data_IF_421409001166
#
_entry.id   IF_421409001166
#
_cell.length_a   1.000
_cell.length_b   1.000
_cell.length_c   1.000
_cell.angle_alpha   90.00
_cell.angle_beta   90.00
_cell.angle_gamma   90.00
#
_symmetry.space_group_name_H-M   'P 1'
#
loop_
_entity.id
_entity.type
_entity.pdbx_description
1 polymer ?
#
# COMPACT_ATOMS: atom_id res chain seq x y z
N UNK A 1 13.53 3.75 -31.28
CA UNK A 1 13.08 4.09 -30.40
C UNK A 1 11.07 3.44 -30.70
N UNK A 2 11.22 2.72 -29.44
CA UNK A 2 9.76 1.79 -29.18
C UNK A 2 8.76 2.64 -29.81
N UNK A 3 8.55 4.10 -29.45
CA UNK A 3 6.98 4.00 -29.86
C UNK A 3 7.30 5.41 -31.15
N UNK A 4 8.23 5.23 -31.95
CA UNK A 4 8.09 6.38 -33.25
C UNK A 4 6.93 5.51 -34.52
N UNK A 5 6.28 6.63 -34.92
CA UNK A 5 5.82 6.17 -36.16
C UNK A 5 7.16 5.94 -37.27
N UNK A 6 6.72 4.76 -37.72
CA UNK A 6 8.06 4.61 -38.87
C UNK A 6 7.63 5.88 -39.81
N UNK A 7 8.01 7.46 -39.38
CA UNK A 7 7.80 8.33 -40.84
C UNK A 7 8.24 8.30 -42.05
N UNK A 8 7.95 8.06 -43.20
CA UNK A 8 8.60 7.54 -44.19
C UNK A 8 9.36 8.82 -44.43
N UNK A 9 11.08 8.06 -44.37
CA UNK A 9 12.51 9.56 -44.35
C UNK A 9 12.00 10.63 -45.33
N UNK A 10 11.18 10.66 -46.11
CA UNK A 10 11.16 11.46 -47.61
C UNK A 10 10.44 12.68 -46.96
N UNK A 11 9.61 12.57 -46.01
CA UNK A 11 8.89 14.30 -45.61
C UNK A 11 9.87 14.78 -44.55
N UNK A 12 11.09 15.71 -45.47
CA UNK A 12 11.74 16.62 -44.76
C UNK A 12 10.39 17.49 -44.29
N UNK A 13 10.92 17.91 -42.78
CA UNK A 13 10.18 18.83 -41.81
C UNK A 13 10.85 20.04 -42.29
N UNK A 14 9.84 20.93 -43.09
CA UNK A 14 10.24 22.52 -42.75
C UNK A 14 10.39 23.07 -41.58
N UNK A 15 11.25 24.14 -41.53
CA UNK A 15 11.55 25.11 -40.51
C UNK A 15 10.56 25.74 -39.90
N UNK A 16 9.64 25.34 -39.22
CA UNK A 16 8.45 26.46 -38.83
C UNK A 16 7.64 25.77 -38.05
N UNK A 17 7.68 24.58 -37.66
CA UNK A 17 6.83 23.54 -36.92
C UNK A 17 5.93 24.17 -35.46
N UNK A 18 5.09 24.80 -35.47
CA UNK A 18 4.11 25.17 -34.25
C UNK A 18 4.35 23.74 -32.82
N UNK A 19 4.77 24.40 -31.29
CA UNK A 19 4.56 23.88 -30.79
C UNK A 19 3.26 22.91 -30.32
N UNK A 20 2.12 23.38 -30.85
CA UNK A 20 0.79 22.56 -30.47
C UNK A 20 0.64 21.63 -31.49
N UNK A 21 1.42 21.61 -32.94
CA UNK A 21 1.57 20.05 -33.54
C UNK A 21 2.44 19.22 -32.81
N UNK A 22 3.16 19.17 -32.20
CA UNK A 22 3.55 17.87 -31.24
C UNK A 22 2.94 17.55 -30.25
N UNK A 23 1.96 17.76 -29.65
CA UNK A 23 1.06 17.18 -28.80
C UNK A 23 -0.12 16.37 -29.50
N UNK A 24 -0.85 17.09 -30.60
CA UNK A 24 -1.59 16.40 -31.71
C UNK A 24 -1.43 15.54 -32.39
N UNK A 25 -0.13 15.01 -32.46
CA UNK A 25 1.00 14.06 -33.31
C UNK A 25 0.81 12.54 -32.30
N UNK A 26 1.48 13.25 -30.95
CA UNK A 26 1.12 12.28 -29.39
C UNK A 26 -0.02 11.39 -29.42
N UNK A 27 -1.51 12.54 -29.35
CA UNK A 27 -2.63 11.87 -29.20
C UNK A 27 -2.79 10.82 -29.79
N UNK A 28 -2.68 11.62 -31.95
CA UNK A 28 -3.13 10.68 -32.87
C UNK A 28 -2.49 9.03 -32.88
N UNK A 29 -1.17 9.05 -32.06
CA UNK A 29 -0.32 7.92 -32.04
C UNK A 29 -1.21 7.32 -30.86
N UNK A 30 -1.42 7.59 -29.72
CA UNK A 30 -2.23 7.10 -29.10
C UNK A 30 -3.72 6.13 -29.51
N UNK A 31 -4.66 7.03 -30.17
CA UNK A 31 -5.47 6.51 -31.20
C UNK A 31 -5.37 5.28 -32.53
N UNK A 32 -4.33 5.49 -32.93
CA UNK A 32 -4.41 5.00 -34.61
C UNK A 32 -2.81 4.21 -34.45
N UNK A 33 -1.70 4.35 -33.65
CA UNK A 33 -0.67 3.21 -33.79
C UNK A 33 -0.84 2.23 -32.54
N UNK A 34 -0.54 1.06 -32.77
CA UNK A 34 0.15 0.06 -32.42
C UNK A 34 1.52 -0.03 -31.87
N UNK A 35 2.13 -0.26 -30.45
CA UNK A 35 2.91 -0.24 -30.33
C UNK A 35 4.13 -1.60 -30.37
N UNK A 36 5.08 -1.36 -31.03
CA UNK A 36 6.16 -2.45 -31.01
C UNK A 36 6.89 -2.52 -30.00
N UNK A 37 6.64 -4.18 -29.32
CA UNK A 37 7.56 -4.26 -28.26
C UNK A 37 8.54 -4.90 -28.64
N UNK A 38 10.42 -4.17 -28.59
CA UNK A 38 11.48 -4.31 -29.19
C UNK A 38 11.84 -6.19 -28.46
N UNK A 39 12.84 -6.85 -29.27
CA UNK A 39 13.74 -8.07 -28.30
C UNK A 39 13.77 -8.23 -26.98
N UNK A 40 13.79 -7.14 -26.44
CA UNK A 40 14.07 -7.23 -24.60
C UNK A 40 12.92 -7.62 -23.87
N UNK A 41 11.71 -7.85 -24.60
CA UNK A 41 10.33 -8.30 -24.35
C UNK A 41 10.24 -9.68 -24.53
N UNK A 42 10.27 -10.96 -23.42
CA UNK A 42 9.51 -11.49 -23.66
C UNK A 42 8.04 -11.72 -24.02
N UNK A 43 8.03 -12.96 -24.26
CA UNK A 43 6.67 -13.60 -25.28
C UNK A 43 5.33 -12.64 -24.37
N UNK A 44 5.40 -13.10 -22.88
CA UNK A 44 4.54 -13.42 -22.15
C UNK A 44 4.19 -12.40 -22.14
N UNK A 45 5.44 -10.69 -22.07
CA UNK A 45 5.55 -9.57 -21.57
C UNK A 45 4.61 -8.69 -22.42
N UNK A 46 5.14 -8.95 -24.02
CA UNK A 46 4.50 -9.29 -24.87
C UNK A 46 2.91 -8.98 -25.31
N UNK A 47 2.60 -10.22 -24.86
CA UNK A 47 1.23 -10.51 -24.69
C UNK A 47 0.40 -9.60 -23.39
N UNK A 48 0.90 -9.52 -22.52
CA UNK A 48 0.41 -8.59 -21.25
C UNK A 48 0.49 -7.05 -22.22
N UNK A 49 1.26 -6.61 -22.61
CA UNK A 49 1.81 -5.19 -22.98
C UNK A 49 0.55 -4.92 -24.07
N UNK A 50 0.48 -5.92 -24.85
CA UNK A 50 -0.45 -5.63 -26.28
C UNK A 50 -2.00 -5.43 -25.36
N UNK A 51 -2.41 -6.83 -24.41
CA UNK A 51 -3.53 -6.65 -23.90
C UNK A 51 -4.01 -5.49 -22.93
N UNK A 52 -3.04 -4.99 -22.53
CA UNK A 52 -2.83 -3.72 -21.33
C UNK A 52 -3.74 -2.41 -22.20
N UNK A 53 -2.90 -2.69 -23.56
CA UNK A 53 -2.67 -1.12 -24.17
C UNK A 53 -3.76 -1.09 -25.58
N UNK A 54 -4.58 -2.20 -25.56
CA UNK A 54 -5.84 -2.28 -26.64
C UNK A 54 -6.74 -1.01 -26.64
N UNK A 55 -6.85 -0.45 -27.98
CA UNK A 55 -7.40 0.22 -27.90
C UNK A 55 -9.26 0.56 -27.59
N UNK A 56 -9.43 -0.80 -27.54
CA UNK A 56 -10.97 -0.83 -27.81
C UNK A 56 -11.03 -1.00 -26.09
N UNK A 57 -11.88 -0.32 -25.01
CA UNK A 57 -11.48 -0.21 -23.64
C UNK A 57 -12.49 -1.59 -22.86
N UNK A 58 -13.42 -2.19 -24.20
CA UNK A 58 -14.41 -3.61 -23.78
C UNK A 58 -13.53 -4.83 -24.31
N UNK A 59 -11.98 -4.41 -24.68
CA UNK A 59 -11.74 -5.65 -25.17
C UNK A 59 -10.17 -5.43 -24.41
N UNK A 60 -9.98 -4.86 -23.53
CA UNK A 60 -8.65 -4.57 -22.75
C UNK A 60 -8.96 -5.53 -21.58
N UNK A 61 -7.74 -5.87 -21.66
CA UNK A 61 -7.27 -6.56 -20.28
C UNK A 61 -7.52 -5.70 -18.61
N UNK A 62 -8.29 -6.80 -18.10
CA UNK A 62 -9.10 -5.98 -16.95
C UNK A 62 -10.53 -5.23 -16.98
N UNK A 63 -10.63 -5.44 -18.27
CA UNK A 63 -11.97 -4.91 -18.48
C UNK A 63 -13.14 -5.06 -17.54
N UNK A 64 -13.14 -6.96 -17.21
CA UNK A 64 -14.22 -7.43 -16.48
C UNK A 64 -13.32 -7.59 -15.15
N UNK A 65 -12.24 -7.19 -14.97
CA UNK A 65 -11.91 -7.10 -13.21
C UNK A 65 -10.15 -7.74 -13.28
N UNK A 66 -9.83 -6.93 -12.18
CA UNK A 66 -8.00 -7.68 -11.71
C UNK A 66 -8.05 -9.16 -11.98
N UNK A 67 -9.02 -9.83 -11.74
CA UNK A 67 -8.64 -10.99 -11.92
C UNK A 67 -7.89 -11.45 -13.53
N UNK A 68 -8.33 -10.90 -14.48
CA UNK A 68 -7.83 -11.27 -15.76
C UNK A 68 -6.40 -10.97 -15.61
N UNK A 69 -6.15 -10.20 -15.18
CA UNK A 69 -4.47 -9.78 -15.09
C UNK A 69 -4.02 -10.19 -14.09
N UNK A 70 -4.63 -10.26 -13.61
CA UNK A 70 -3.81 -11.64 -12.27
C UNK A 70 -3.45 -13.02 -12.84
N UNK A 71 -4.40 -13.95 -13.60
CA UNK A 71 -4.15 -15.12 -14.36
C UNK A 71 -3.25 -14.98 -15.54
N UNK A 72 -2.90 -13.78 -15.70
CA UNK A 72 -2.16 -14.04 -17.32
C UNK A 72 -0.58 -14.76 -17.04
N UNK A 73 -0.40 -15.29 -18.23
CA UNK A 73 1.04 -15.92 -18.02
C UNK A 73 2.49 -15.19 -17.35
N UNK A 74 2.40 -13.83 -17.44
CA UNK A 74 3.08 -12.98 -17.37
C UNK A 74 3.34 -13.15 -15.86
N UNK A 75 2.44 -12.86 -14.70
CA UNK A 75 2.53 -13.26 -13.01
C UNK A 75 2.61 -14.82 -12.75
N UNK A 76 2.70 -15.34 -13.46
CA UNK A 76 2.58 -17.12 -12.90
C UNK A 76 3.45 -17.32 -11.52
N UNK A 77 4.84 -16.59 -11.67
CA UNK A 77 5.75 -16.49 -10.84
C UNK A 77 5.40 -15.84 -9.30
N UNK A 78 4.58 -15.29 -9.51
CA UNK A 78 3.86 -14.34 -8.22
C UNK A 78 2.91 -14.90 -7.87
N UNK A 79 3.04 -15.36 -6.69
CA UNK A 79 1.40 -15.50 -5.60
C UNK A 79 1.30 -13.94 -5.23
N UNK A 80 0.06 -13.54 -5.32
CA UNK A 80 -0.42 -12.51 -5.07
C UNK A 80 -1.46 -12.40 -3.85
N UNK A 81 -1.06 -13.28 -2.90
CA UNK A 81 -1.79 -14.05 -1.58
C UNK A 81 -0.41 -13.43 -0.96
N UNK A 82 0.91 -13.79 -1.07
CA UNK A 82 2.20 -13.27 -0.16
C UNK A 82 2.11 -12.25 -0.34
N UNK A 83 2.28 -11.47 -1.85
CA UNK A 83 2.67 -10.46 -2.08
C UNK A 83 1.51 -9.23 -1.65
N UNK A 84 0.37 -9.41 -1.22
CA UNK A 84 -0.27 -8.83 -0.79
C UNK A 84 -0.44 -8.54 0.78
N UNK A 85 0.15 -9.43 1.23
CA UNK A 85 0.56 -10.22 2.90
C UNK A 85 1.73 -9.21 2.83
N UNK A 86 2.93 -8.93 1.89
CA UNK A 86 4.54 -8.16 2.07
C UNK A 86 5.15 -9.43 2.41
N UNK A 87 5.04 -11.27 2.74
CA UNK A 87 5.97 -11.84 2.58
C UNK A 87 6.92 -12.34 1.27
N UNK A 88 6.59 -11.10 0.09
CA UNK A 88 7.82 -11.25 -1.31
C UNK A 88 8.91 -10.40 -0.92
N UNK A 89 10.22 -10.91 -1.26
CA UNK A 89 11.17 -9.61 -0.91
C UNK A 89 11.06 -8.72 -2.12
N UNK A 90 11.33 -7.98 -2.04
CA UNK A 90 11.20 -6.73 -3.38
C UNK A 90 12.82 -6.91 -3.85
N UNK A 91 12.51 -7.18 -5.47
CA UNK A 91 13.89 -7.55 -6.47
C UNK A 91 14.50 -6.11 -6.10
N UNK A 92 14.51 -4.72 -5.71
CA UNK A 92 15.19 -3.99 -5.69
C UNK A 92 15.09 -3.11 -4.53
N UNK A 93 16.04 -2.49 -3.72
CA UNK A 93 15.59 -2.27 -2.22
C UNK A 93 16.65 -0.80 -2.35
N UNK A 94 16.50 0.13 -2.38
CA UNK A 94 17.25 1.68 -2.90
C UNK A 94 17.73 2.15 -1.28
N UNK A 95 19.28 2.08 -1.47
CA UNK A 95 20.28 2.82 -0.37
C UNK A 95 19.53 4.04 0.01
N UNK A 96 19.56 4.18 1.08
CA UNK A 96 19.16 5.76 1.95
C UNK A 96 20.17 6.55 2.22
N UNK A 97 21.23 6.27 1.87
CA UNK A 97 22.62 7.30 1.29
C UNK A 97 22.07 7.81 -0.22
N UNK A 98 21.85 7.16 -1.19
CA UNK A 98 22.08 7.15 -2.36
C UNK A 98 20.61 8.35 -2.55
N UNK A 99 19.14 7.94 -1.71
CA UNK A 99 17.78 9.07 -1.83
C UNK A 99 18.71 10.33 -1.23
N UNK A 100 19.00 10.42 -0.37
CA UNK A 100 19.29 11.46 0.24
C UNK A 100 20.63 12.64 -0.47
N UNK A 101 21.31 11.55 -1.57
CA UNK A 101 22.58 12.50 -2.37
C UNK A 101 21.71 12.16 -3.50
N UNK A 102 20.85 12.16 -3.98
CA UNK A 102 20.38 12.71 -5.40
C UNK A 102 19.07 13.83 -5.49
N UNK A 103 19.11 14.36 -4.03
CA UNK A 103 18.37 15.31 -3.64
C UNK A 103 18.85 16.54 -3.65
N UNK A 104 20.21 16.73 -3.28
CA UNK A 104 21.01 17.44 -3.45
C UNK A 104 22.18 17.43 -5.08
N UNK A 105 22.01 16.40 -5.44
CA UNK A 105 22.44 16.80 -6.77
C UNK A 105 22.00 16.71 -8.11
N UNK A 106 20.52 16.65 -8.18
CA UNK A 106 19.70 16.83 -8.73
C UNK A 106 19.52 18.19 -8.57
N UNK A 107 19.63 19.08 -7.82
CA UNK A 107 19.34 20.57 -7.90
C UNK A 107 20.23 21.54 -9.21
N UNK A 108 21.06 20.97 -9.97
CA UNK A 108 21.36 21.25 -10.82
C UNK A 108 20.68 21.04 -12.31
N UNK A 109 19.64 21.79 -12.70
CA UNK A 109 18.57 21.81 -14.10
C UNK A 109 17.91 20.47 -14.58
N UNK A 110 16.91 19.79 -13.84
CA UNK A 110 16.02 19.55 -14.65
C UNK A 110 14.78 20.65 -14.60
N UNK A 111 14.96 20.93 -15.84
CA UNK A 111 13.48 22.02 -15.79
C UNK A 111 12.82 21.01 -16.26
N UNK A 112 11.96 20.56 -15.15
CA UNK A 112 10.73 19.59 -15.14
C UNK A 112 10.08 20.72 -15.12
N UNK A 113 9.28 21.36 -15.82
CA UNK A 113 8.13 22.37 -16.53
C UNK A 113 9.15 23.67 -16.73
N UNK A 114 8.84 24.09 -17.21
CA UNK A 114 9.81 25.79 -17.35
C UNK A 114 9.29 26.50 -16.43
N UNK A 115 9.63 27.43 -15.06
CA UNK A 115 9.58 28.32 -14.49
C UNK A 115 8.34 28.02 -13.46
N UNK A 116 8.42 28.02 -12.74
CA UNK A 116 7.35 28.66 -11.59
C UNK A 116 7.07 30.23 -12.11
N UNK A 117 6.67 30.58 -13.01
CA UNK A 117 6.31 32.35 -12.79
C UNK A 117 5.69 32.64 -11.28
N UNK A 118 6.63 32.82 -10.54
CA UNK A 118 6.38 33.51 -9.82
C UNK A 118 5.88 34.51 -9.25
N UNK A 119 6.03 35.59 -10.04
CA UNK A 119 5.27 36.87 -10.53
C UNK A 119 3.77 36.88 -11.07
N UNK A 120 3.79 35.57 -11.99
CA UNK A 120 2.14 35.25 -12.40
C UNK A 120 1.10 35.07 -10.88
N UNK A 121 1.99 34.66 -9.77
CA UNK A 121 1.07 34.37 -8.29
C UNK A 121 1.54 35.41 -7.30
N UNK A 122 1.86 36.22 -7.86
CA UNK A 122 2.66 37.33 -6.41
C UNK A 122 1.53 38.35 -6.19
N UNK A 123 0.88 38.24 -7.02
CA UNK A 123 -0.89 39.16 -7.26
C UNK A 123 -2.12 38.28 -6.31
N UNK A 124 -1.87 36.92 -6.44
CA UNK A 124 -2.86 36.20 -6.04
C UNK A 124 -3.05 36.39 -4.76
N UNK A 125 -3.54 37.26 -3.53
CA UNK A 125 -4.15 37.35 -2.19
C UNK A 125 -4.81 35.77 -2.41
N UNK A 126 -4.71 34.99 -1.21
CA UNK A 126 -5.42 34.09 -1.11
C UNK A 126 -6.80 35.00 0.19
N UNK A 127 -7.81 34.57 -1.01
CA UNK A 127 -9.09 34.55 -0.85
C UNK A 127 -9.50 34.08 1.01
N UNK A 128 -10.62 34.19 2.06
CA UNK A 128 -11.02 33.49 3.09
C UNK A 128 -12.06 32.41 2.72
N UNK A 129 -12.72 32.30 1.21
CA UNK A 129 -13.38 31.87 0.77
C UNK A 129 -12.49 30.61 0.16
N UNK A 130 -11.32 30.51 -0.09
CA UNK A 130 -10.21 29.51 -0.46
C UNK A 130 -10.17 28.91 1.16
N UNK A 131 -9.81 29.75 2.06
CA UNK A 131 -9.30 28.84 3.28
C UNK A 131 -10.34 28.16 4.10
N UNK A 132 -12.22 28.73 3.35
CA UNK A 132 -13.11 27.77 3.86
C UNK A 132 -13.24 26.82 3.15
N UNK A 133 -13.23 26.74 1.90
CA UNK A 133 -13.02 25.37 0.91
C UNK A 133 -11.89 24.21 1.30
N UNK A 134 -10.82 24.68 2.28
CA UNK A 134 -9.96 24.23 2.58
C UNK A 134 -10.30 23.27 4.29
N UNK A 135 -11.31 23.61 4.75
CA UNK A 135 -11.96 22.93 5.98
C UNK A 135 -11.54 21.34 6.05
N UNK A 136 -12.25 20.66 5.09
CA UNK A 136 -12.10 19.57 4.84
C UNK A 136 -10.78 18.75 4.41
N UNK A 137 -9.68 19.72 3.83
CA UNK A 137 -8.47 19.35 3.53
C UNK A 137 -7.92 18.56 4.91
N UNK A 138 -7.38 18.75 5.72
CA UNK A 138 -7.13 17.87 6.98
C UNK A 138 -7.55 16.46 6.74
N UNK A 139 -7.18 16.04 6.73
CA UNK A 139 -7.34 14.55 6.99
C UNK A 139 -6.75 13.67 7.62
N UNK A 140 -7.31 13.44 8.85
CA UNK A 140 -6.77 12.37 10.14
C UNK A 140 -7.72 10.96 10.19
N UNK A 141 -6.49 10.11 9.80
CA UNK A 141 -6.89 8.41 9.50
C UNK A 141 -6.92 8.00 11.29
N UNK A 142 -7.61 7.71 12.01
CA UNK A 142 -7.48 7.26 13.23
C UNK A 142 -7.07 5.47 13.28
N UNK A 143 -7.16 4.64 11.98
CA UNK A 143 -6.40 3.56 11.63
C UNK A 143 -5.00 3.83 12.14
N UNK A 144 -4.20 4.51 11.39
CA UNK A 144 -2.86 5.18 11.35
C UNK A 144 -2.08 5.69 12.14
N UNK A 145 -2.95 6.25 13.34
CA UNK A 145 -2.42 6.73 14.44
C UNK A 145 -2.68 5.80 15.34
N UNK A 146 -3.51 5.00 15.30
CA UNK A 146 -3.60 3.73 16.05
C UNK A 146 -2.26 2.94 16.21
N UNK A 147 -2.24 2.46 14.68
CA UNK A 147 -1.46 1.52 14.55
C UNK A 147 0.23 1.96 14.62
N UNK A 148 0.61 3.65 14.62
CA UNK A 148 2.17 4.29 14.78
C UNK A 148 1.92 4.43 16.30
N UNK A 149 0.91 4.33 16.94
CA UNK A 149 1.29 4.22 18.86
C UNK A 149 1.61 3.20 19.20
N UNK A 150 0.57 2.06 18.48
CA UNK A 150 1.05 0.99 18.72
C UNK A 150 2.30 0.42 18.52
N UNK A 151 2.78 0.40 17.59
CA UNK A 151 4.43 0.65 17.32
C UNK A 151 5.45 0.87 18.67
N UNK A 152 4.78 2.53 18.47
CA UNK A 152 5.76 3.34 19.49
C UNK A 152 5.77 2.21 21.07
N UNK A 153 4.50 2.26 21.01
CA UNK A 153 4.09 1.38 22.75
C UNK A 153 5.48 -0.14 22.70
N UNK A 154 5.38 -0.54 21.45
CA UNK A 154 6.28 -1.97 21.55
C UNK A 154 7.63 -1.28 21.65
N UNK A 155 7.82 -0.70 21.10
CA UNK A 155 9.38 -0.54 20.77
C UNK A 155 10.15 0.38 22.20
N UNK A 156 8.88 0.92 23.01
CA UNK A 156 9.55 1.65 24.36
C UNK A 156 9.12 0.15 25.09
N UNK A 157 8.72 -0.61 25.07
CA UNK A 157 8.46 -1.80 26.05
C UNK A 157 9.97 -2.54 25.86
N UNK A 158 10.48 -2.92 24.77
CA UNK A 158 11.40 -3.51 24.08
C UNK A 158 12.77 -2.85 24.70
N UNK A 159 12.96 -1.59 24.00
CA UNK A 159 14.32 -1.30 24.69
C UNK A 159 14.19 -0.79 26.42
N UNK A 160 12.98 -0.92 27.01
CA UNK A 160 12.99 -1.12 28.34
C UNK A 160 13.62 -2.50 28.81
N UNK A 161 13.24 -3.44 28.54
CA UNK A 161 13.84 -4.47 28.45
C UNK A 161 15.26 -4.84 28.19
N UNK A 162 15.52 -4.05 26.61
CA UNK A 162 17.24 -4.47 26.62
C UNK A 162 17.70 -3.60 27.41
N UNK A 163 17.53 -2.68 28.62
CA UNK A 163 18.37 -1.98 29.41
C UNK A 163 18.43 -2.78 30.65
N UNK A 164 17.69 -3.33 30.77
CA UNK A 164 18.08 -4.34 32.26
C UNK A 164 18.75 -5.86 31.23
N UNK A 165 20.25 -5.30 32.25
CA UNK A 165 21.32 -5.89 32.25
C UNK A 165 21.10 -7.10 33.21
N UNK A 166 21.51 -8.27 32.98
CA UNK A 166 21.24 -9.78 33.46
C UNK A 166 22.38 -9.82 35.15
N UNK A 167 22.45 -8.62 35.39
CA UNK A 167 23.30 -8.87 36.68
C UNK A 167 23.21 -7.45 37.68
N UNK A 168 21.85 -7.57 37.97
CA UNK A 168 21.78 -7.11 39.42
C UNK A 168 20.26 -8.18 39.78
N UNK A 169 20.82 -9.08 40.81
CA UNK A 169 19.85 -9.55 41.82
C UNK A 169 19.86 -8.69 43.01
N UNK A 170 19.03 -8.07 42.79
CA UNK A 170 17.80 -7.53 44.09
C UNK A 170 16.67 -6.96 43.55
N UNK A 171 15.87 -7.93 44.59
CA UNK A 171 14.68 -8.14 45.02
C UNK A 171 14.36 -6.08 44.58
N UNK A 172 13.03 -6.33 44.06
CA UNK A 172 12.07 -5.47 43.66
C UNK A 172 10.75 -6.03 43.98
N UNK A 173 9.72 -5.83 45.11
CA UNK A 173 8.33 -6.35 45.06
C UNK A 173 7.34 -6.17 44.96
N UNK A 174 7.97 -5.17 43.22
CA UNK A 174 6.38 -5.00 42.81
C UNK A 174 6.36 -5.72 41.27
N UNK A 175 7.07 -6.83 40.90
CA UNK A 175 7.13 -7.78 39.50
C UNK A 175 6.35 -8.56 39.52
N UNK A 176 5.89 -9.18 40.24
CA UNK A 176 5.07 -10.31 40.16
C UNK A 176 3.87 -10.82 40.20
N UNK A 177 2.82 -9.76 39.77
CA UNK A 177 1.40 -10.16 39.93
C UNK A 177 0.82 -9.88 38.83
N UNK A 178 0.98 -10.79 37.68
CA UNK A 178 -0.31 -10.50 36.80
C UNK A 178 -0.03 -12.19 36.75
N UNK A 179 -0.87 -13.10 36.70
CA UNK A 179 -1.74 -14.56 35.71
C UNK A 179 -0.50 -15.54 35.84
N UNK A 180 0.01 -15.90 37.04
CA UNK A 180 -0.20 -17.81 37.14
C UNK A 180 -0.86 -17.91 38.65
N UNK A 181 -0.93 -17.10 39.44
CA UNK A 181 -1.72 -17.33 41.05
C UNK A 181 -3.19 -16.63 40.44
N UNK A 182 -3.44 -16.38 39.41
CA UNK A 182 -4.95 -16.45 39.37
C UNK A 182 -5.31 -17.93 38.36
N UNK A 183 -4.77 -18.24 37.52
CA UNK A 183 -4.89 -19.65 36.97
C UNK A 183 -4.80 -20.80 37.86
N UNK A 184 -4.05 -20.95 39.10
CA UNK A 184 -4.68 -21.98 40.38
C UNK A 184 -5.73 -21.45 40.98
N UNK A 185 -6.46 -20.43 41.66
CA UNK A 185 -7.53 -19.81 42.09
C UNK A 185 -8.69 -20.29 41.09
N UNK A 186 -8.74 -19.66 39.96
CA UNK A 186 -9.65 -19.94 38.67
C UNK A 186 -10.24 -21.25 38.65
N UNK A 187 -8.82 -22.54 38.08
CA UNK A 187 -8.91 -23.83 38.35
C UNK A 187 -9.32 -24.63 39.69
N UNK A 188 -9.19 -24.32 40.90
CA UNK A 188 -9.78 -24.49 42.24
C UNK A 188 -11.37 -24.18 42.01
N UNK A 189 -11.59 -22.59 42.01
CA UNK A 189 -12.75 -22.08 42.08
C UNK A 189 -13.88 -23.16 41.09
N UNK A 190 -13.34 -23.43 39.54
CA UNK A 190 -13.72 -24.05 38.44
C UNK A 190 -14.06 -25.32 38.83
N UNK A 191 -13.15 -26.15 39.51
CA UNK A 191 -13.09 -27.94 39.78
C UNK A 191 -14.44 -27.70 40.73
N UNK A 192 -14.45 -26.57 41.85
CA UNK A 192 -15.68 -26.21 43.22
C UNK A 192 -16.79 -26.29 42.48
N UNK A 193 -17.08 -25.67 41.41
CA UNK A 193 -18.17 -25.27 40.77
C UNK A 193 -18.60 -27.05 40.01
N UNK A 194 -17.15 -27.42 39.33
CA UNK A 194 -17.99 -28.70 38.46
C UNK A 194 -18.41 -29.99 39.61
N UNK A 195 -18.07 -29.99 40.98
CA UNK A 195 -18.07 -30.71 41.87
C UNK A 195 -19.74 -30.31 42.10
N UNK A 196 -20.19 -29.15 42.51
CA UNK A 196 -21.18 -28.42 42.83
C UNK A 196 -22.76 -29.00 42.20
N UNK A 197 -21.97 -28.78 40.68
CA UNK A 197 -22.73 -29.08 39.54
C UNK A 197 -23.12 -30.64 39.37
N UNK A 198 -22.27 -31.33 39.59
CA UNK A 198 -22.37 -32.98 39.67
C UNK A 198 -23.56 -33.45 40.52
N UNK A 199 -23.48 -32.39 42.04
CA UNK A 199 -24.32 -32.89 43.02
C UNK A 199 -26.20 -32.14 42.91
N UNK A 200 -26.42 -31.31 41.70
CA UNK A 200 -27.36 -30.50 41.94
C UNK A 200 -28.19 -31.62 40.72
N UNK A 201 -27.31 -32.45 39.72
CA UNK A 201 -27.81 -33.29 38.24
C UNK A 201 -28.44 -34.11 38.43
N UNK A 202 -28.71 -34.79 40.06
CA UNK A 202 -29.75 -35.55 40.61
C UNK A 202 -30.79 -35.30 40.89
N UNK A 203 -31.38 -34.10 40.40
CA UNK A 203 -32.73 -33.54 40.47
C UNK A 203 -33.42 -32.88 39.34
N UNK A 204 -33.79 -33.19 38.74
CA UNK A 204 -35.06 -32.31 37.48
C UNK A 204 -34.71 -32.70 36.07
N UNK A 205 -34.98 -33.57 35.40
CA UNK A 205 -35.37 -33.63 34.02
C UNK A 205 -36.13 -32.23 33.60
N UNK A 206 -36.14 -32.02 32.23
CA UNK A 206 -36.97 -31.33 31.89
C UNK A 206 -37.12 -30.33 31.39
N UNK A 207 -36.58 -30.53 29.62
CA UNK A 207 -36.68 -29.37 28.99
C UNK A 207 -36.82 -27.62 28.71
N UNK A 208 -35.85 -27.16 27.58
CA UNK A 208 -35.84 -25.97 27.04
C UNK A 208 -34.79 -25.77 25.65
N UNK A 209 -35.81 -25.55 24.95
CA UNK A 209 -34.91 -25.14 23.48
C UNK A 209 -34.27 -23.56 23.79
N UNK A 210 -33.18 -23.38 23.57
CA UNK A 210 -32.25 -22.15 23.01
C UNK A 210 -31.90 -21.67 21.89
N UNK A 211 -32.44 -20.95 21.14
CA UNK A 211 -32.22 -20.15 19.70
C UNK A 211 -31.42 -19.48 20.09
N UNK A 212 -30.67 -19.08 19.60
CA UNK A 212 -29.34 -17.89 19.52
C UNK A 212 -29.91 -17.04 18.74
N UNK A 213 -29.91 -16.11 19.08
CA UNK A 213 -30.60 -14.56 18.15
C UNK A 213 -28.68 -13.79 18.04
N UNK A 214 -28.65 -13.53 16.56
CA UNK A 214 -26.83 -13.58 16.16
C UNK A 214 -26.86 -11.76 16.25
N UNK A 215 -25.78 -11.28 16.81
CA UNK A 215 -24.89 -10.12 16.98
C UNK A 215 -24.36 -9.71 15.96
#
# INVERSE_FOLDING_TARGET
>A
KPFQSKRNKEIRREPGDDPDKKTSDLDRNVVEMDPECGHHFSGEARNLIKGLLCKRPKRRLGANGIKEIKEHPWFDPIDFGLLEAGYLDPPHVPSVVFIFNKQTKKKKQKKCVSGYNDHKYERVKIKPEFLESLHNFPFISNKVIQEEIVELLQKIRLQRRQSQDPTDTDTDPFEMCVDVRCRSILIFLFLFFLSMAHLTKKKKNNNKHYTYIRI
#
